data_IF_920928448577
#
_entry.id   IF_920928448577
#
_cell.length_a   1.000
_cell.length_b   1.000
_cell.length_c   1.000
_cell.angle_alpha   90.00
_cell.angle_beta   90.00
_cell.angle_gamma   90.00
#
_symmetry.space_group_name_H-M   'P 1'
#
loop_
_entity.id
_entity.type
_entity.pdbx_description
1 polymer ?
#
# COMPACT_ATOMS: atom_id res chain seq x y z
N UNK A 1 31.11 -6.67 -1.89
CA UNK A 1 29.65 -7.03 -2.75
C UNK A 1 28.86 -5.69 -3.06
N UNK A 2 28.52 -5.82 -4.23
CA UNK A 2 27.72 -4.25 -4.67
C UNK A 2 26.40 -4.23 -4.50
N UNK A 3 25.93 -5.92 -4.18
CA UNK A 3 24.20 -5.70 -3.88
C UNK A 3 23.76 -5.61 -2.09
N UNK A 4 23.17 -4.57 -1.95
CA UNK A 4 22.86 -4.42 -0.47
C UNK A 4 22.06 -5.96 0.01
N UNK A 5 21.09 -5.91 -0.86
CA UNK A 5 20.26 -7.24 -0.54
C UNK A 5 19.18 -6.72 0.50
N UNK A 6 18.68 -5.63 0.82
CA UNK A 6 17.96 -4.50 1.30
C UNK A 6 16.93 -4.26 0.24
N UNK A 7 15.34 -4.59 0.20
CA UNK A 7 14.53 -4.32 -0.78
C UNK A 7 13.23 -3.50 0.21
N UNK A 8 12.86 -2.49 -0.59
CA UNK A 8 11.54 -2.24 -0.17
C UNK A 8 10.03 -2.63 -1.19
N UNK A 9 9.25 -3.02 -0.49
CA UNK A 9 7.73 -2.59 -1.39
C UNK A 9 7.82 -1.06 -1.38
N UNK A 10 6.95 -1.14 -2.97
CA UNK A 10 6.10 0.13 -3.28
C UNK A 10 5.20 -0.24 -3.90
N UNK A 11 3.93 0.53 -3.34
CA UNK A 11 2.72 0.86 -4.33
C UNK A 11 2.74 0.94 -5.85
N UNK A 12 2.34 1.12 -7.21
CA UNK A 12 2.66 1.14 -7.96
C UNK A 12 2.98 2.16 -8.65
N UNK A 13 2.03 3.46 -8.17
CA UNK A 13 2.17 4.53 -8.67
C UNK A 13 3.41 5.48 -8.13
N UNK A 14 4.14 5.09 -6.95
CA UNK A 14 5.46 5.48 -7.00
C UNK A 14 6.28 5.62 -7.64
N UNK A 15 6.19 4.30 -8.51
CA UNK A 15 7.25 4.55 -9.70
C UNK A 15 6.64 4.74 -11.00
N UNK A 16 5.44 4.38 -11.08
CA UNK A 16 4.45 4.82 -12.45
C UNK A 16 3.29 5.88 -12.43
N UNK A 17 3.47 6.98 -11.99
CA UNK A 17 2.11 7.75 -11.98
C UNK A 17 1.28 7.65 -13.27
N UNK A 18 1.16 7.09 -14.38
CA UNK A 18 0.69 6.88 -15.57
C UNK A 18 -0.82 5.89 -14.87
N UNK A 19 -0.73 5.36 -13.99
CA UNK A 19 -1.50 4.30 -13.34
C UNK A 19 -2.50 4.89 -12.30
N UNK A 20 -2.32 6.25 -12.11
CA UNK A 20 -3.22 6.56 -11.44
C UNK A 20 -4.36 7.47 -12.51
N UNK A 21 -5.51 7.94 -11.77
CA UNK A 21 -6.42 8.50 -12.22
C UNK A 21 -5.98 10.29 -12.63
N UNK A 22 -6.20 10.83 -13.84
CA UNK A 22 -5.40 11.76 -13.99
C UNK A 22 -5.33 13.11 -13.37
N UNK A 23 -6.71 13.08 -12.51
CA UNK A 23 -6.70 14.31 -11.46
C UNK A 23 -5.92 14.11 -10.19
N UNK A 24 -5.76 12.91 -9.92
CA UNK A 24 -4.56 12.30 -8.83
C UNK A 24 -3.38 12.40 -8.99
N UNK A 25 -3.26 12.53 -9.67
CA UNK A 25 -1.13 12.19 -10.25
C UNK A 25 -0.85 13.15 -9.43
N UNK A 26 0.16 13.21 -8.46
CA UNK A 26 0.97 13.84 -7.42
C UNK A 26 2.33 13.59 -8.56
N UNK A 27 2.49 13.25 -9.64
CA UNK A 27 3.91 13.51 -10.75
C UNK A 27 3.98 13.20 -12.05
N UNK A 28 5.06 13.84 -12.82
CA UNK A 28 4.40 13.15 -14.09
C UNK A 28 5.01 11.94 -14.43
N UNK A 29 5.30 11.30 -13.39
CA UNK A 29 5.96 9.77 -13.69
C UNK A 29 6.26 8.86 -12.50
N UNK A 30 7.73 9.63 -11.92
CA UNK A 30 7.94 9.20 -10.78
C UNK A 30 8.01 10.18 -9.67
N UNK A 31 7.45 9.48 -8.41
CA UNK A 31 7.76 10.34 -6.97
C UNK A 31 9.05 10.40 -6.39
N UNK A 32 10.06 11.06 -7.30
CA UNK A 32 11.16 11.19 -7.37
C UNK A 32 11.74 11.23 -5.81
N UNK A 33 11.11 11.96 -5.09
CA UNK A 33 11.85 12.38 -3.77
C UNK A 33 11.72 10.35 -2.68
N UNK A 34 10.66 10.04 -3.27
CA UNK A 34 10.78 8.75 -2.43
C UNK A 34 11.54 7.92 -3.03
N UNK A 35 12.14 8.12 -4.20
CA UNK A 35 13.12 6.62 -4.87
C UNK A 35 14.45 7.72 -4.83
N UNK A 36 14.79 8.55 -4.71
CA UNK A 36 15.81 9.42 -4.18
C UNK A 36 16.59 8.55 -2.83
N UNK A 37 15.19 9.02 -2.30
CA UNK A 37 15.89 8.35 -0.76
C UNK A 37 15.66 6.66 -0.89
N UNK A 38 14.73 6.14 -1.27
CA UNK A 38 15.15 4.71 -1.43
C UNK A 38 16.57 4.16 -2.41
N UNK A 39 17.31 5.21 -2.76
CA UNK A 39 18.18 5.20 -3.62
C UNK A 39 19.65 5.11 -2.63
N UNK A 40 19.75 6.42 -1.55
CA UNK A 40 20.26 6.67 -0.62
C UNK A 40 20.33 6.03 0.21
N UNK A 41 19.38 5.06 0.82
CA UNK A 41 19.68 4.27 1.77
C UNK A 41 19.79 2.95 1.41
N UNK A 42 20.21 2.82 -0.08
CA UNK A 42 20.36 1.65 -0.73
C UNK A 42 19.82 0.09 -1.15
N UNK A 43 18.66 0.90 -0.97
CA UNK A 43 17.29 0.08 -1.28
C UNK A 43 16.96 -0.30 -2.39
N UNK A 44 16.87 -1.44 -3.00
CA UNK A 44 16.19 -2.00 -4.19
C UNK A 44 14.80 -1.72 -4.04
N UNK A 45 13.84 -1.28 -5.19
CA UNK A 45 12.83 -1.11 -5.07
C UNK A 45 12.07 -2.14 -5.81
N UNK A 46 10.88 -2.78 -5.26
CA UNK A 46 10.17 -4.27 -5.39
C UNK A 46 8.79 -3.23 -5.92
N UNK A 47 8.29 -3.08 -7.09
CA UNK A 47 7.31 -2.53 -7.71
C UNK A 47 6.20 -3.68 -7.51
N UNK A 48 4.87 -3.47 -6.82
CA UNK A 48 3.92 -4.01 -6.76
C UNK A 48 3.40 -3.66 -8.04
N UNK A 49 1.74 -4.58 -8.38
CA UNK A 49 1.08 -3.99 -9.07
C UNK A 49 -0.22 -2.78 -8.70
N UNK A 50 -0.56 -2.54 -9.79
CA UNK A 50 -1.68 -1.24 -9.15
C UNK A 50 -2.90 -2.07 -9.24
N UNK A 51 -4.08 -2.21 -8.21
CA UNK A 51 -4.85 -3.65 -7.73
C UNK A 51 -6.54 -2.32 -8.75
N UNK A 52 -6.65 -1.10 -8.44
CA UNK A 52 -7.48 -0.11 -9.48
C UNK A 52 -7.29 -0.04 -11.08
N UNK A 53 -5.96 0.03 -11.41
CA UNK A 53 -5.59 -0.12 -12.78
C UNK A 53 -5.82 -1.55 -13.63
N UNK A 54 -5.72 -2.56 -12.80
CA UNK A 54 -5.72 -3.75 -13.75
C UNK A 54 -7.20 -4.27 -13.23
N UNK A 55 -7.62 -3.44 -12.52
CA UNK A 55 -9.29 -4.16 -12.31
C UNK A 55 -10.13 -3.07 -13.35
N UNK A 56 -9.90 -1.93 -13.57
CA UNK A 56 -10.99 -1.16 -13.59
C UNK A 56 -10.11 -0.50 -15.19
N UNK A 57 -9.24 -0.50 -15.08
CA UNK A 57 -8.28 0.46 -16.30
C UNK A 57 -8.03 2.02 -15.91
N UNK A 58 -7.14 2.77 -16.55
CA UNK A 58 -6.97 3.50 -16.61
C UNK A 58 -8.09 4.58 -16.30
N UNK A 59 -9.32 4.73 -17.16
CA UNK A 59 -10.18 5.78 -17.34
C UNK A 59 -11.54 5.42 -16.04
N UNK A 60 -11.07 4.51 -14.89
CA UNK A 60 -11.93 4.34 -13.97
C UNK A 60 -12.42 5.44 -13.11
N UNK A 61 -13.46 5.74 -12.86
CA UNK A 61 -14.17 6.37 -11.22
C UNK A 61 -13.42 6.78 -10.39
N UNK A 62 -13.23 7.34 -9.21
CA UNK A 62 -12.67 7.34 -7.81
C UNK A 62 -13.56 6.46 -7.26
N UNK A 63 -13.37 6.07 -6.45
CA UNK A 63 -13.99 4.76 -5.66
C UNK A 63 -13.57 4.80 -4.27
N UNK A 64 -14.49 4.06 -3.09
CA UNK A 64 -14.23 4.52 -1.72
C UNK A 64 -13.63 2.91 -1.53
N UNK A 65 -13.14 2.93 0.14
CA UNK A 65 -12.61 1.79 0.53
C UNK A 65 -13.71 1.04 0.17
N UNK A 66 -15.05 1.15 0.48
CA UNK A 66 -16.18 0.14 0.98
C UNK A 66 -16.65 -0.50 -0.91
N UNK A 67 -16.63 0.69 -1.43
CA UNK A 67 -16.78 0.20 -3.28
C UNK A 67 -15.72 -0.61 -3.90
N UNK A 68 -14.39 -0.73 -3.09
CA UNK A 68 -13.52 -1.81 -3.79
C UNK A 68 -13.89 -2.98 -2.74
N UNK A 69 -14.03 -2.97 -1.49
CA UNK A 69 -13.85 -4.35 -0.72
C UNK A 69 -15.59 -5.17 -0.51
N UNK A 70 -14.89 -6.09 -1.83
CA UNK A 70 -15.83 -6.67 -2.36
C UNK A 70 -14.95 -8.16 -2.40
N UNK A 71 -15.89 -9.54 -2.63
CA UNK A 71 -15.34 -10.84 -3.07
C UNK A 71 -14.37 -10.93 -4.40
N UNK A 72 -15.00 -9.95 -5.11
CA UNK A 72 -14.47 -9.77 -6.90
C UNK A 72 -13.24 -9.32 -6.21
N UNK A 73 -13.56 -8.35 -5.74
CA UNK A 73 -12.24 -7.58 -5.72
C UNK A 73 -10.29 -8.00 -4.95
N UNK A 74 -11.03 -8.36 -3.90
CA UNK A 74 -10.23 -9.55 -2.93
C UNK A 74 -10.22 -10.70 -3.94
N UNK A 75 -10.65 -11.34 -4.81
CA UNK A 75 -10.31 -12.41 -5.52
C UNK A 75 -9.19 -11.79 -6.54
N UNK A 76 -9.34 -10.77 -7.03
CA UNK A 76 -8.50 -10.17 -8.34
C UNK A 76 -7.06 -9.87 -7.78
N UNK A 77 -7.17 -8.61 -6.26
CA UNK A 77 -5.81 -8.71 -5.79
C UNK A 77 -5.07 -9.63 -5.50
N UNK A 78 -5.65 -10.87 -4.77
CA UNK A 78 -4.65 -12.19 -4.51
C UNK A 78 -4.33 -12.72 -5.65
N UNK A 79 -5.14 -12.94 -6.61
CA UNK A 79 -4.43 -13.37 -7.57
C UNK A 79 -3.37 -12.24 -8.25
N UNK A 80 -3.72 -10.91 -8.58
CA UNK A 80 -2.07 -10.23 -8.94
C UNK A 80 -0.93 -9.95 -8.04
N UNK A 81 -0.96 -10.30 -6.79
CA UNK A 81 -0.46 -10.06 -5.67
C UNK A 81 0.54 -12.05 -5.59
N UNK A 82 0.01 -12.82 -6.15
CA UNK A 82 0.39 -14.10 -5.77
C UNK A 82 1.89 -14.22 -6.44
N UNK A 83 2.22 -14.03 -7.50
CA UNK A 83 3.56 -13.94 -8.27
C UNK A 83 4.61 -13.16 -7.57
N UNK A 84 3.71 -11.72 -7.16
CA UNK A 84 4.87 -10.97 -6.14
C UNK A 84 5.52 -11.89 -4.83
N UNK A 85 4.25 -12.38 -4.06
CA UNK A 85 4.66 -12.78 -2.92
C UNK A 85 5.47 -14.03 -3.11
N UNK A 86 5.73 -15.06 -4.22
CA UNK A 86 6.25 -15.70 -4.15
C UNK A 86 7.97 -15.22 -4.73
N UNK A 87 8.11 -14.56 -5.59
CA UNK A 87 9.57 -13.67 -5.54
C UNK A 87 9.86 -13.03 -4.38
N UNK A 88 9.04 -12.61 -3.24
CA UNK A 88 9.75 -11.90 -2.26
C UNK A 88 10.00 -13.08 -1.28
N UNK A 89 9.68 -14.27 -1.29
CA UNK A 89 9.64 -15.39 -0.49
C UNK A 89 10.92 -16.19 -1.20
N UNK A 90 11.43 -15.90 -2.03
CA UNK A 90 12.39 -16.02 -2.73
C UNK A 90 14.05 -15.18 -2.23
N UNK A 91 13.59 -14.28 -2.21
CA UNK A 91 14.50 -12.63 -2.03
C UNK A 91 14.70 -13.43 -0.39
N UNK A 92 13.88 -13.21 0.31
CA UNK A 92 13.86 -13.77 1.49
C UNK A 92 14.74 -14.87 2.03
N UNK A 93 14.59 -15.92 1.58
CA UNK A 93 15.07 -17.32 1.57
C UNK A 93 16.73 -17.42 1.02
N UNK A 94 17.07 -16.15 0.51
CA UNK A 94 18.50 -16.04 0.04
C UNK A 94 19.10 -14.77 0.51
N UNK A 95 18.43 -14.90 1.76
CA UNK A 95 19.44 -13.63 2.69
C UNK A 95 19.29 -11.80 2.33
N UNK A 96 17.94 -11.71 1.56
CA UNK A 96 17.67 -10.52 1.43
C UNK A 96 16.63 -9.86 2.57
N UNK A 97 16.59 -8.59 2.57
CA UNK A 97 16.14 -8.26 4.05
C UNK A 97 15.09 -6.87 3.29
N UNK A 98 13.51 -7.39 3.34
CA UNK A 98 12.67 -6.51 2.83
C UNK A 98 12.62 -5.73 4.36
N UNK A 99 12.92 -4.36 4.09
CA UNK A 99 13.10 -3.08 4.98
C UNK A 99 11.70 -2.77 5.39
N UNK A 100 10.66 -2.71 4.65
CA UNK A 100 9.70 -2.31 4.54
C UNK A 100 8.34 -1.90 3.16
N UNK A 101 7.73 -0.89 3.47
CA UNK A 101 6.97 -0.61 2.05
C UNK A 101 6.69 0.70 1.79
N UNK A 102 6.52 1.46 1.10
CA UNK A 102 5.84 2.60 0.56
C UNK A 102 4.35 1.94 0.00
N UNK A 103 3.25 3.05 1.15
CA UNK A 103 2.24 2.79 0.45
C UNK A 103 1.69 4.49 0.52
N UNK A 104 0.53 4.74 0.15
CA UNK A 104 0.15 5.58 -0.12
C UNK A 104 -1.39 6.35 0.54
N UNK A 105 -1.12 7.41 1.53
CA UNK A 105 -2.05 7.57 2.49
C UNK A 105 -3.12 8.55 1.63
N UNK A 106 -4.15 7.44 2.21
CA UNK A 106 -5.58 8.00 1.92
C UNK A 106 -5.99 7.10 0.86
N UNK A 107 -5.47 6.34 0.08
CA UNK A 107 -5.81 5.54 -0.99
C UNK A 107 -6.95 4.45 -0.67
N UNK A 108 -7.54 4.35 -1.69
CA UNK A 108 -8.61 3.32 -1.04
C UNK A 108 -8.39 1.55 -1.27
N UNK A 109 -7.37 1.66 -2.29
CA UNK A 109 -6.48 0.13 -2.07
C UNK A 109 -5.38 0.31 -1.43
N UNK A 110 -4.34 1.34 -1.60
CA UNK A 110 -2.57 1.26 -1.17
C UNK A 110 -2.19 1.87 -0.08
N UNK A 111 -3.86 2.46 1.05
CA UNK A 111 -3.34 2.91 2.06
C UNK A 111 -2.69 2.09 2.94
N UNK A 112 -1.70 2.03 3.99
CA UNK A 112 -1.08 0.93 4.71
C UNK A 112 -1.92 0.05 5.84
N UNK A 113 -2.73 1.50 6.36
CA UNK A 113 -3.97 1.29 7.48
C UNK A 113 -5.43 0.31 7.18
N UNK A 114 -5.86 1.25 5.78
CA UNK A 114 -7.50 0.38 5.30
C UNK A 114 -7.59 0.12 3.88
N UNK A 115 -6.55 0.26 3.28
CA UNK A 115 -6.47 0.16 1.49
C UNK A 115 -6.63 -1.46 1.63
N UNK A 116 -7.52 -1.92 0.97
CA UNK A 116 -8.21 -3.16 0.60
C UNK A 116 -7.22 -4.15 -0.07
N UNK A 117 -6.32 -3.61 -1.07
CA UNK A 117 -5.17 -4.42 -1.48
C UNK A 117 -4.20 -4.81 -0.37
N UNK A 118 -3.83 -3.60 0.12
CA UNK A 118 -3.19 -3.59 1.61
C UNK A 118 -3.48 -4.51 2.73
N UNK A 119 -4.25 -4.63 2.73
CA UNK A 119 -4.71 -6.26 3.59
C UNK A 119 -4.38 -7.37 3.05
N UNK A 120 -5.22 -7.48 2.05
CA UNK A 120 -5.10 -8.35 0.71
C UNK A 120 -3.24 -9.21 0.97
N UNK A 121 -2.62 -8.12 1.04
CA UNK A 121 -0.83 -8.27 0.84
C UNK A 121 -0.41 -9.02 1.97
N UNK A 122 -1.02 -8.33 2.92
CA UNK A 122 0.00 -8.54 4.49
C UNK A 122 -0.68 -9.34 4.88
N UNK A 123 -1.83 -10.01 4.22
CA UNK A 123 -2.32 -11.44 4.89
C UNK A 123 -1.67 -12.47 4.06
N UNK A 124 -1.64 -12.34 2.79
CA UNK A 124 -0.66 -13.79 1.96
C UNK A 124 0.45 -13.29 2.17
N UNK A 125 0.99 -12.17 2.49
CA UNK A 125 2.75 -12.49 2.72
C UNK A 125 2.69 -13.29 3.76
N UNK A 126 1.61 -12.99 5.27
CA UNK A 126 1.85 -13.77 6.45
C UNK A 126 1.60 -15.36 6.39
N UNK A 127 0.52 -15.48 5.08
CA UNK A 127 0.38 -16.97 4.82
C UNK A 127 1.63 -17.19 4.55
N UNK A 128 2.21 -16.78 3.66
CA UNK A 128 3.66 -17.31 3.12
C UNK A 128 4.90 -16.99 3.73
N UNK A 129 4.88 -16.82 4.88
CA UNK A 129 5.94 -16.49 5.80
C UNK A 129 6.97 -15.81 5.03
N UNK A 130 5.91 -14.52 4.26
CA UNK A 130 6.98 -12.93 4.05
C UNK A 130 7.27 -12.31 5.42
N UNK A 131 8.42 -11.69 5.74
CA UNK A 131 8.24 -10.46 6.37
C UNK A 131 8.18 -9.35 6.04
N UNK A 132 7.22 -8.67 6.39
CA UNK A 132 6.72 -6.74 6.14
C UNK A 132 5.78 -6.37 7.65
N UNK A 133 7.02 -5.52 7.95
CA UNK A 133 6.29 -4.88 9.29
C UNK A 133 6.17 -3.35 9.42
N UNK A 134 6.90 -2.79 8.61
CA UNK A 134 6.47 -1.51 8.63
C UNK A 134 6.44 -0.58 7.33
N UNK A 135 5.76 0.11 7.40
CA UNK A 135 5.25 0.86 6.35
C UNK A 135 5.59 2.41 6.45
N UNK A 136 6.56 2.85 5.52
CA UNK A 136 6.02 4.59 4.87
C UNK A 136 5.10 5.05 4.15
N UNK A 137 4.85 6.02 3.72
CA UNK A 137 3.54 6.34 3.00
C UNK A 137 4.02 7.69 2.15
N UNK A 138 3.52 7.43 0.97
CA UNK A 138 3.37 9.16 0.05
C UNK A 138 1.99 9.66 0.74
N UNK A 139 2.54 11.40 1.70
CA UNK A 139 1.19 12.01 2.11
C UNK A 139 0.03 12.52 0.83
N UNK A 140 -0.86 12.79 1.49
CA UNK A 140 -2.20 13.13 0.97
C UNK A 140 -2.11 14.53 1.09
N UNK A 141 -0.79 14.84 -0.22
CA UNK A 141 -0.98 16.85 -0.37
C UNK A 141 -0.94 16.69 -1.50
N UNK A 142 -1.04 18.29 -1.92
CA UNK A 142 -1.14 18.32 -3.38
C UNK A 142 0.18 18.09 -4.25
N UNK A 143 1.12 18.23 -3.59
CA UNK A 143 2.70 18.22 -3.86
C UNK A 143 2.84 16.30 -4.03
N UNK A 144 2.45 15.74 -2.88
CA UNK A 144 2.61 14.62 -2.73
C UNK A 144 4.18 14.12 -1.84
N UNK A 145 4.56 14.96 -1.47
CA UNK A 145 6.69 14.90 -1.49
C UNK A 145 6.53 13.82 -0.12
N UNK A 146 7.25 12.69 -0.52
CA UNK A 146 7.79 12.44 0.28
C UNK A 146 8.95 12.84 1.18
N UNK A 147 9.11 12.43 2.32
CA UNK A 147 10.54 13.27 3.60
C UNK A 147 10.21 11.98 4.76
N UNK A 148 11.47 11.42 4.88
CA UNK A 148 11.27 10.66 5.92
C UNK A 148 11.59 10.85 6.95
N UNK A 149 11.79 11.95 7.32
CA UNK A 149 11.80 12.95 8.42
C UNK A 149 10.26 13.56 9.00
N UNK A 150 9.17 13.77 7.91
CA UNK A 150 8.23 14.28 8.32
C UNK A 150 6.96 12.78 8.98
N UNK A 151 6.17 13.29 10.06
CA UNK A 151 5.32 12.37 10.34
C UNK A 151 4.07 11.63 9.50
N UNK A 152 4.07 12.88 8.75
CA UNK A 152 3.35 12.44 7.57
C UNK A 152 3.21 11.25 6.72
N UNK A 153 4.51 11.21 6.65
CA UNK A 153 5.39 9.77 5.63
C UNK A 153 5.56 8.81 6.20
N UNK A 154 5.43 8.73 7.57
CA UNK A 154 5.46 7.22 8.38
C UNK A 154 4.54 7.09 8.55
N UNK A 155 3.73 6.11 7.93
CA UNK A 155 2.74 5.14 8.60
C UNK A 155 3.20 4.62 9.78
N UNK A 156 4.41 3.87 10.12
CA UNK A 156 5.05 2.87 11.57
C UNK A 156 4.47 1.35 10.96
N UNK A 157 5.29 1.03 12.30
CA UNK A 157 4.70 -0.97 12.36
C UNK A 157 3.28 -1.50 11.43
N UNK A 158 3.59 -2.74 11.18
CA UNK A 158 2.02 -3.08 10.68
C UNK A 158 2.59 -4.54 11.02
N UNK A 159 0.84 -5.04 10.99
CA UNK A 159 0.82 -6.62 11.98
C UNK A 159 0.00 -7.64 11.10
N UNK A 160 0.21 -8.61 10.95
CA UNK A 160 -0.63 -9.27 9.86
C UNK A 160 -1.77 -9.59 11.34
N UNK A 161 -2.60 -8.91 11.16
CA UNK A 161 -4.16 -9.08 12.52
C UNK A 161 -4.30 -7.84 13.02
N UNK A 162 -4.25 -6.66 12.74
CA UNK A 162 -4.68 -5.61 13.33
C UNK A 162 -6.43 -5.24 12.68
N UNK A 163 -6.93 -6.20 11.46
CA UNK A 163 -8.18 -5.09 11.04
C UNK A 163 -9.08 -5.84 11.98
N UNK A 164 -9.24 -6.25 13.23
CA UNK A 164 -10.48 -6.25 14.02
C UNK A 164 -11.13 -5.04 14.51
N UNK A 165 -9.89 -4.52 14.94
CA UNK A 165 -10.08 -2.92 15.71
C UNK A 165 -10.99 -1.51 14.86
N UNK A 166 -10.37 -1.66 13.62
CA UNK A 166 -10.72 -0.28 12.76
C UNK A 166 -12.19 -0.11 12.33
N UNK A 167 -12.99 -1.46 12.72
CA UNK A 167 -14.16 -1.80 11.62
C UNK A 167 -15.20 -1.65 13.00
N UNK A 168 -14.87 -1.55 14.10
CA UNK A 168 -15.55 -1.34 15.32
C UNK A 168 -15.25 -0.20 16.00
N UNK A 169 -14.66 0.74 15.40
CA UNK A 169 -14.90 2.25 15.88
C UNK A 169 -15.56 3.01 14.71
N UNK A 170 -16.07 2.69 13.54
CA UNK A 170 -16.29 3.15 12.61
C UNK A 170 -18.27 2.95 12.76
N UNK A 171 -18.35 2.01 13.33
CA UNK A 171 -19.82 1.22 13.65
C UNK A 171 -20.37 1.54 14.45
N UNK A 172 -19.79 2.50 16.00
CA UNK A 172 -19.67 2.73 17.19
C UNK A 172 -20.25 3.77 17.11
N UNK A 173 -20.59 4.50 16.59
CA UNK A 173 -21.58 6.35 16.16
C UNK A 173 -22.64 6.58 16.21
N UNK A 174 -23.86 5.67 15.56
CA UNK A 174 -25.04 5.61 15.47
C UNK A 174 -25.91 4.98 16.23
N UNK A 175 -26.29 5.35 17.54
CA UNK A 175 -27.22 5.34 17.79
C UNK A 175 -27.57 6.19 18.79
N UNK A 176 -28.10 7.08 19.20
CA UNK A 176 -28.60 8.17 20.27
C UNK A 176 -28.75 9.12 19.93
N UNK A 177 -30.30 9.15 19.49
CA UNK A 177 -31.30 10.28 19.24
C UNK A 177 -32.44 9.75 18.57
N UNK A 178 -33.40 10.00 18.83
CA UNK A 178 -34.34 10.05 20.20
C UNK A 178 -35.59 9.72 19.89
N UNK A 179 -36.20 9.51 21.25
CA UNK A 179 -37.44 9.25 21.35
C UNK A 179 -38.43 10.19 22.58
N UNK A 180 -38.58 11.66 21.72
CA UNK A 180 -40.03 12.07 22.91
C UNK A 180 -41.06 12.26 21.34
N UNK A 181 -42.03 11.72 22.38
CA UNK A 181 -43.82 11.60 22.11
C UNK A 181 -44.89 10.23 21.99
#
# INVERSE_FOLDING_TARGET
MLRSKRLIVASHCVINQNAVVKEEARSPGIMKAAVDWSYEKGYGIFQLPCPEFTFLGPERPPMTVEEYDTPEFHAHNRRILLPAIEQLKVYQDHGYTIVGGLGIAGSPSCDPGKGVFMRDFLELAAENGVNIDFFWQIPNTADGIFDPDNDNSVFGPVTAGQQDDLHKKSAGTKSKEGNQL
#
